data_IF_290191516719
#
_entry.id   IF_290191516719
#
_cell.length_a   1.000
_cell.length_b   1.000
_cell.length_c   1.000
_cell.angle_alpha   90.00
_cell.angle_beta   90.00
_cell.angle_gamma   90.00
#
_symmetry.space_group_name_H-M   'P 1'
#
loop_
_entity.id
_entity.type
_entity.pdbx_description
1 polymer ?
#
# COMPACT_ATOMS: atom_id res chain seq x y z
N UNK A 1 -0.19 16.44 -6.60
CA UNK A 1 -0.50 15.06 -7.13
C UNK A 1 -0.19 14.04 -5.77
N UNK A 2 -0.89 13.23 -5.61
CA UNK A 2 -0.53 12.15 -4.72
C UNK A 2 -0.68 10.82 -5.44
N UNK A 3 -0.01 10.05 -4.65
CA UNK A 3 0.03 8.24 -5.57
C UNK A 3 -1.09 7.70 -4.58
N UNK A 4 -1.99 7.07 -4.29
CA UNK A 4 -2.68 6.59 -3.56
C UNK A 4 -2.23 5.35 -3.86
N UNK A 5 -1.77 4.30 -2.65
CA UNK A 5 -1.26 3.10 -2.81
C UNK A 5 -2.13 2.00 -2.24
N UNK A 6 -2.60 0.48 -2.64
CA UNK A 6 -3.23 -0.10 -1.69
C UNK A 6 -2.82 -1.40 -2.25
N UNK A 7 -2.74 -2.91 -1.22
CA UNK A 7 -2.25 -3.88 -1.73
C UNK A 7 -3.53 -4.71 -3.05
N UNK A 8 -5.05 -3.98 -2.57
CA UNK A 8 -5.82 -4.80 -3.17
C UNK A 8 -6.21 -3.53 -4.50
N UNK A 9 -6.34 -4.02 -5.65
CA UNK A 9 -5.93 -2.89 -6.55
C UNK A 9 -7.97 -2.33 -7.11
N UNK A 10 -8.56 -3.30 -6.34
CA UNK A 10 -10.16 -3.07 -7.15
C UNK A 10 -11.04 -2.11 -5.98
N UNK A 11 -10.53 -1.83 -4.64
CA UNK A 11 -10.63 -1.18 -3.56
C UNK A 11 -10.10 0.11 -3.82
N UNK A 12 -8.52 0.14 -3.92
CA UNK A 12 -7.78 0.91 -4.47
C UNK A 12 -8.36 2.26 -5.46
N UNK A 13 -9.05 1.59 -6.68
CA UNK A 13 -9.22 2.28 -7.97
C UNK A 13 -10.67 2.98 -7.41
N UNK A 14 -11.45 1.66 -6.49
CA UNK A 14 -13.08 2.29 -5.70
C UNK A 14 -12.12 3.76 -5.01
N UNK A 15 -11.30 3.76 -4.07
CA UNK A 15 -10.92 4.85 -3.16
C UNK A 15 -10.62 6.02 -4.14
N UNK A 16 -9.82 5.93 -4.90
CA UNK A 16 -9.73 7.49 -5.89
C UNK A 16 -10.62 7.53 -6.82
N UNK A 17 -11.67 7.08 -6.98
CA UNK A 17 -12.48 7.49 -7.51
C UNK A 17 -13.53 8.24 -6.67
N UNK A 18 -13.96 7.24 -5.46
CA UNK A 18 -14.54 8.52 -4.11
C UNK A 18 -14.13 9.72 -4.33
N UNK A 19 -12.39 10.09 -4.42
CA UNK A 19 -11.67 11.00 -4.04
C UNK A 19 -12.05 11.89 -4.85
N UNK A 20 -11.89 11.99 -6.03
CA UNK A 20 -12.52 12.35 -7.66
C UNK A 20 -13.83 13.23 -7.21
N UNK A 21 -14.67 12.52 -7.07
CA UNK A 21 -15.61 12.25 -6.64
C UNK A 21 -16.38 13.72 -5.31
N UNK A 22 -15.22 13.55 -4.51
CA UNK A 22 -15.51 14.40 -3.16
C UNK A 22 -14.40 15.61 -4.08
N UNK A 23 -13.99 15.68 -4.59
CA UNK A 23 -13.06 17.11 -5.25
C UNK A 23 -11.87 17.24 -5.12
N UNK A 24 -11.20 15.46 -5.19
CA UNK A 24 -10.06 15.62 -5.31
C UNK A 24 -9.23 15.14 -6.50
N UNK A 25 -8.80 15.42 -7.67
CA UNK A 25 -8.88 15.27 -8.92
C UNK A 25 -7.25 14.32 -9.13
N UNK A 26 -6.26 15.48 -8.16
CA UNK A 26 -4.95 14.92 -7.95
C UNK A 26 -4.33 14.15 -7.11
N UNK A 27 -5.63 12.88 -7.23
CA UNK A 27 -4.79 11.20 -6.73
C UNK A 27 -4.50 10.58 -7.58
N UNK A 28 -3.92 9.94 -7.75
CA UNK A 28 -4.00 8.47 -8.33
C UNK A 28 -4.06 7.38 -8.19
N UNK A 29 -3.72 6.09 -8.73
CA UNK A 29 -3.83 4.73 -7.71
C UNK A 29 -2.65 4.03 -8.80
N UNK A 30 -1.88 3.22 -7.42
CA UNK A 30 -0.85 2.56 -8.04
C UNK A 30 -0.69 1.35 -7.05
N UNK A 31 -1.03 -0.02 -7.81
CA UNK A 31 -0.71 -1.07 -6.51
C UNK A 31 0.28 -0.84 -5.74
N UNK A 32 0.46 -1.49 -4.69
CA UNK A 32 1.64 -1.44 -3.32
C UNK A 32 1.04 -2.69 -2.71
N UNK A 33 2.00 -4.12 -2.85
CA UNK A 33 2.53 -5.09 -1.45
C UNK A 33 3.62 -4.93 -1.64
N UNK A 34 3.57 -4.53 0.15
CA UNK A 34 4.44 -4.37 0.96
C UNK A 34 5.33 -5.74 1.05
N UNK A 35 4.71 -7.10 0.78
CA UNK A 35 5.01 -8.71 0.96
C UNK A 35 5.92 -8.97 -0.69
N UNK A 36 5.53 -7.84 -1.41
CA UNK A 36 6.18 -8.36 -2.79
C UNK A 36 7.28 -7.50 -3.66
N UNK A 37 8.02 -8.01 -4.14
CA UNK A 37 9.60 -6.93 -4.33
C UNK A 37 8.93 -6.38 -5.78
N UNK A 38 8.36 -7.28 -6.44
CA UNK A 38 8.37 -6.81 -7.49
C UNK A 38 7.15 -5.61 -7.49
N UNK A 39 5.95 -5.94 -6.87
CA UNK A 39 5.40 -4.59 -6.60
C UNK A 39 5.92 -3.40 -5.97
N UNK A 40 6.56 -3.30 -5.31
CA UNK A 40 7.69 -2.26 -4.56
C UNK A 40 8.21 -1.66 -5.91
N UNK A 41 9.18 -2.44 -6.68
CA UNK A 41 9.87 -2.64 -7.83
C UNK A 41 9.10 -1.53 -8.96
N UNK A 42 7.63 -1.87 -9.26
CA UNK A 42 6.99 -1.77 -10.19
C UNK A 42 6.66 -0.29 -9.41
N UNK A 43 6.07 0.08 -8.28
CA UNK A 43 6.01 1.24 -8.33
C UNK A 43 6.83 2.44 -7.90
N UNK A 44 8.28 1.70 -7.54
CA UNK A 44 9.27 3.07 -7.63
C UNK A 44 9.39 3.28 -9.22
N UNK A 45 9.76 1.88 -10.13
CA UNK A 45 9.72 2.49 -11.46
C UNK A 45 8.67 3.44 -12.37
N UNK A 46 7.42 3.06 -11.65
CA UNK A 46 6.26 4.26 -12.28
C UNK A 46 6.59 5.86 -11.52
N UNK A 47 6.84 5.52 -10.09
CA UNK A 47 7.54 7.34 -9.87
C UNK A 47 8.20 7.72 -10.85
N UNK A 48 9.75 6.52 -10.97
CA UNK A 48 10.92 7.38 -11.82
C UNK A 48 10.20 7.68 -13.20
N UNK A 49 9.16 7.38 -13.72
CA UNK A 49 9.08 7.36 -15.16
C UNK A 49 8.55 8.32 -15.33
N UNK A 50 6.99 8.38 -13.99
CA UNK A 50 6.17 9.38 -14.76
C UNK A 50 6.32 10.93 -13.87
N UNK A 51 7.24 10.52 -12.79
CA UNK A 51 6.82 12.07 -11.70
C UNK A 51 8.75 12.18 -11.95
N UNK A 52 9.41 11.86 -12.16
CA UNK A 52 11.20 11.83 -11.90
C UNK A 52 11.80 11.78 -10.45
N UNK A 53 10.60 12.41 -9.06
CA UNK A 53 10.94 12.36 -7.90
C UNK A 53 9.92 12.30 -7.43
N UNK A 54 10.26 11.92 -6.18
CA UNK A 54 9.31 11.60 -4.54
C UNK A 54 9.59 12.87 -3.87
N UNK A 55 8.73 13.80 -3.66
CA UNK A 55 8.77 14.60 -2.31
C UNK A 55 8.53 14.31 -1.44
N UNK A 56 7.85 13.52 -0.66
CA UNK A 56 7.04 13.20 1.20
C UNK A 56 6.75 11.50 0.69
N UNK A 57 7.20 10.23 1.13
CA UNK A 57 6.78 9.47 1.37
C UNK A 57 6.13 9.13 2.73
N UNK A 58 4.53 8.90 3.02
CA UNK A 58 3.76 8.00 4.32
C UNK A 58 3.65 6.99 4.27
N UNK A 59 4.81 6.42 5.13
CA UNK A 59 4.63 5.03 5.00
C UNK A 59 3.73 4.78 6.30
N UNK A 60 2.05 4.51 5.95
CA UNK A 60 0.84 4.63 6.70
C UNK A 60 0.54 2.98 6.80
N UNK A 61 0.93 1.84 5.74
CA UNK A 61 0.57 0.68 5.46
C UNK A 61 0.91 -0.53 6.84
N UNK A 62 0.45 -0.90 7.25
CA UNK A 62 0.55 -1.67 8.43
C UNK A 62 -0.76 -2.81 8.83
N UNK A 63 -0.55 -4.06 8.95
CA UNK A 63 -1.07 -5.60 9.32
C UNK A 63 -1.01 -5.73 10.76
N UNK A 64 -1.83 -6.11 11.41
CA UNK A 64 -1.85 -6.59 13.12
C UNK A 64 -1.41 -7.78 13.14
N UNK A 65 -0.44 -8.41 12.97
CA UNK A 65 0.10 -9.60 13.38
C UNK A 65 -0.09 -9.68 15.29
N UNK A 66 -0.47 -11.12 15.38
CA UNK A 66 -0.25 -11.48 16.39
C UNK A 66 0.83 -11.97 16.46
N UNK A 67 1.99 -11.54 17.18
CA UNK A 67 3.23 -12.08 17.47
C UNK A 67 3.08 -13.56 18.30
N UNK A 68 2.69 -14.98 18.25
CA UNK A 68 2.32 -15.81 18.51
C UNK A 68 3.72 -16.24 18.85
N UNK A 69 4.49 -16.25 20.19
CA UNK A 69 5.39 -16.96 20.32
C UNK A 69 5.02 -18.50 20.37
N UNK A 70 5.11 -18.72 19.33
CA UNK A 70 5.24 -20.06 18.48
C UNK A 70 5.63 -21.18 19.65
N UNK A 71 6.33 -21.20 20.77
CA UNK A 71 6.74 -21.92 21.89
C UNK A 71 6.07 -22.15 23.02
N UNK A 72 5.26 -20.80 22.96
CA UNK A 72 4.43 -20.10 23.92
C UNK A 72 2.78 -20.98 23.89
N UNK A 73 2.70 -21.06 22.33
CA UNK A 73 1.54 -21.73 21.77
C UNK A 73 1.37 -23.20 22.02
N UNK A 74 2.82 -23.87 21.20
CA UNK A 74 2.63 -24.93 21.61
C UNK A 74 3.47 -25.96 22.96
N UNK A 75 3.41 -25.24 24.02
CA UNK A 75 3.63 -25.61 25.31
C UNK A 75 1.60 -25.09 26.36
N UNK A 76 1.14 -24.84 25.74
CA UNK A 76 -0.41 -24.55 26.15
C UNK A 76 -1.35 -26.01 26.02
N UNK A 77 -0.87 -27.30 25.09
CA UNK A 77 -1.66 -28.47 25.15
C UNK A 77 -3.16 -28.17 24.70
N UNK A 78 -3.36 -27.66 24.33
CA UNK A 78 -4.64 -27.35 23.57
C UNK A 78 -4.33 -28.39 22.62
#
# INVERSE_FOLDING_TARGET
MVILTARDDNRGREAVKTLHESGFPDVVFHQLDLMGPSSIGSLANFINTEFHKLDILVNNAAVSGIIADAEAFASLNL
#
